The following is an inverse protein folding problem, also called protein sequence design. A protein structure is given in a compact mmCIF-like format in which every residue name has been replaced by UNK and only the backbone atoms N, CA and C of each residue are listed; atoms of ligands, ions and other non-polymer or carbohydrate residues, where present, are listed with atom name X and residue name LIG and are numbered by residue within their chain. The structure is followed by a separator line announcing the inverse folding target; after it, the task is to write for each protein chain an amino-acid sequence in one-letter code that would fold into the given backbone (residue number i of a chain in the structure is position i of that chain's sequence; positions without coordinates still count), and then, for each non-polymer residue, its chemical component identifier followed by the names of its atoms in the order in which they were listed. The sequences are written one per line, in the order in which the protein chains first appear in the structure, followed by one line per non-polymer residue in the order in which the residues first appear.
data_IF_949792434656
#
_entry.id   IF_949792434656
#
_cell.length_a   1.000
_cell.length_b   1.000
_cell.length_c   1.000
_cell.angle_alpha   90.00
_cell.angle_beta   90.00
_cell.angle_gamma   90.00
#
_symmetry.space_group_name_H-M   'P 1'
#
loop_
_entity.id
_entity.type
_entity.pdbx_description
1 polymer ?
#
# COMPACT_ATOMS: atom_id res chain seq x y z
N UNK A 1 -24.42 -26.94 25.29
CA UNK A 1 -25.23 -26.88 24.36
C UNK A 1 -24.38 -25.91 22.94
N UNK A 2 -23.52 -25.69 22.34
CA UNK A 2 -22.44 -24.52 21.75
C UNK A 2 -22.90 -24.65 20.34
N UNK A 3 -23.98 -24.04 19.79
CA UNK A 3 -24.64 -23.96 18.69
C UNK A 3 -23.62 -23.83 17.29
N UNK A 4 -24.08 -24.93 16.80
CA UNK A 4 -22.93 -24.76 15.36
C UNK A 4 -23.88 -24.05 14.53
N UNK A 5 -23.16 -22.68 14.00
CA UNK A 5 -23.45 -22.03 13.15
C UNK A 5 -23.89 -22.29 11.76
N UNK A 6 -25.49 -21.61 11.25
CA UNK A 6 -26.01 -22.41 9.93
C UNK A 6 -25.48 -22.43 8.70
N UNK A 7 -26.46 -22.42 7.70
CA UNK A 7 -25.80 -23.00 6.75
C UNK A 7 -25.63 -21.99 5.70
N UNK A 8 -23.97 -22.18 5.46
CA UNK A 8 -23.44 -21.59 3.75
C UNK A 8 -24.73 -20.44 3.13
N UNK A 9 -24.35 -19.20 3.45
CA UNK A 9 -24.28 -17.97 2.81
C UNK A 9 -23.59 -18.08 1.54
N UNK A 10 -23.03 -18.81 0.73
CA UNK A 10 -21.80 -18.57 -0.12
C UNK A 10 -21.38 -17.34 -0.11
N UNK A 11 -20.26 -16.98 -0.07
CA UNK A 11 -19.61 -15.55 0.48
C UNK A 11 -19.82 -14.78 -1.07
N UNK A 12 -19.86 -13.67 -1.32
CA UNK A 12 -19.69 -12.70 -2.20
C UNK A 12 -18.53 -12.55 -2.44
N UNK A 13 -18.47 -12.40 -3.73
CA UNK A 13 -16.94 -12.59 -4.33
C UNK A 13 -16.17 -11.77 -3.45
N UNK A 14 -16.45 -10.34 -3.00
CA UNK A 14 -15.94 -9.56 -2.57
C UNK A 14 -15.43 -10.24 -0.72
N UNK A 15 -15.89 -10.82 -0.28
CA UNK A 15 -15.49 -11.26 0.86
C UNK A 15 -14.70 -12.56 0.52
N UNK A 16 -15.02 -13.11 -0.40
CA UNK A 16 -13.96 -14.53 -1.13
C UNK A 16 -12.99 -13.67 -1.12
N UNK A 17 -12.34 -12.14 -1.67
CA UNK A 17 -11.32 -11.91 -1.97
C UNK A 17 -10.53 -11.60 -0.53
N UNK A 18 -11.38 -11.37 0.45
CA UNK A 18 -10.71 -11.04 1.94
C UNK A 18 -10.32 -11.80 2.48
N UNK A 19 -11.29 -13.03 2.25
CA UNK A 19 -11.20 -14.68 2.63
C UNK A 19 -9.67 -15.01 2.20
N UNK A 20 -9.48 -14.83 0.82
CA UNK A 20 -7.78 -15.46 0.18
C UNK A 20 -7.14 -14.63 0.88
N UNK A 21 -6.98 -13.31 1.08
CA UNK A 21 -5.87 -12.71 1.56
C UNK A 21 -5.48 -13.22 3.34
N UNK A 22 -6.65 -13.29 3.94
CA UNK A 22 -6.95 -13.73 5.10
C UNK A 22 -6.07 -15.47 4.98
N UNK A 23 -6.27 -16.11 4.35
CA UNK A 23 -5.60 -17.28 4.50
C UNK A 23 -4.59 -17.91 3.45
N UNK A 24 -3.97 -16.86 2.64
CA UNK A 24 -2.95 -17.17 2.49
C UNK A 24 -3.88 -18.05 0.58
N UNK A 25 -4.91 -17.80 0.27
CA UNK A 25 -5.76 -18.74 -0.43
C UNK A 25 -5.36 -18.50 -2.10
N UNK A 26 -4.19 -18.86 -2.68
CA UNK A 26 -4.23 -18.38 -3.94
C UNK A 26 -4.79 -19.18 -5.15
N UNK A 27 -5.56 -20.14 -4.85
CA UNK A 27 -6.51 -20.88 -5.45
C UNK A 27 -8.01 -20.01 -5.74
N UNK A 28 -8.49 -19.72 -4.44
CA UNK A 28 -9.76 -19.28 -4.18
C UNK A 28 -9.53 -18.03 -4.66
N UNK A 29 -8.57 -16.91 -4.75
CA UNK A 29 -8.09 -15.59 -5.00
C UNK A 29 -8.59 -15.60 -6.97
N UNK A 30 -7.29 -16.68 -7.39
CA UNK A 30 -7.20 -16.82 -8.79
C UNK A 30 -9.18 -17.42 -9.04
N UNK A 31 -9.64 -18.15 -8.72
CA UNK A 31 -10.82 -18.39 -8.66
C UNK A 31 -11.72 -17.13 -9.23
N UNK A 32 -11.77 -15.94 -8.28
CA UNK A 32 -12.09 -15.04 -8.22
C UNK A 32 -11.78 -14.03 -9.04
N UNK A 33 -10.57 -13.89 -9.53
CA UNK A 33 -10.32 -13.13 -10.83
C UNK A 33 -10.28 -13.40 -12.09
N UNK A 34 -10.37 -14.65 -12.57
CA UNK A 34 -10.58 -15.61 -13.38
C UNK A 34 -12.19 -15.71 -14.05
N UNK A 35 -12.98 -15.15 -12.96
CA UNK A 35 -14.24 -15.58 -13.50
C UNK A 35 -15.05 -14.02 -13.96
N UNK A 36 -16.40 -14.76 -14.56
CA UNK A 36 -16.96 -13.37 -14.96
C UNK A 36 -18.22 -12.47 -14.50
N UNK A 37 -18.17 -12.67 -13.07
CA UNK A 37 -18.48 -11.86 -12.29
C UNK A 37 -17.85 -10.41 -11.49
N UNK A 38 -18.62 -9.00 -11.26
CA UNK A 38 -17.63 -8.15 -10.98
C UNK A 38 -16.94 -8.40 -10.15
N UNK A 39 -16.28 -7.87 -9.26
CA UNK A 39 -15.64 -7.79 -7.87
C UNK A 39 -14.87 -6.31 -7.87
N UNK A 40 -15.12 -6.43 -6.26
CA UNK A 40 -13.89 -5.11 -6.20
C UNK A 40 -13.04 -5.63 -4.89
N UNK A 41 -11.78 -5.16 -5.72
CA UNK A 41 -10.32 -5.37 -5.18
C UNK A 41 -10.21 -4.98 -3.70
N UNK A 42 -10.91 -3.36 -4.21
CA UNK A 42 -10.70 -3.03 -2.90
C UNK A 42 -11.63 -3.14 -1.53
N UNK A 43 -12.38 -3.95 -1.76
CA UNK A 43 -13.08 -4.23 -0.94
C UNK A 43 -12.71 -4.57 0.32
N UNK A 44 -13.81 -3.48 1.41
CA UNK A 44 -13.54 -3.42 3.22
C UNK A 44 -14.40 -4.20 3.63
N UNK A 45 -14.00 -4.80 4.81
CA UNK A 45 -14.68 -5.61 5.57
C UNK A 45 -15.24 -4.32 6.57
N UNK A 46 -15.72 -4.97 7.90
CA UNK A 46 -16.53 -4.18 8.46
C UNK A 46 -15.15 -3.14 9.84
N UNK A 47 -14.26 -3.83 9.64
CA UNK A 47 -13.10 -3.41 10.48
C UNK A 47 -12.35 -2.27 9.54
N UNK A 48 -12.72 -2.04 8.31
CA UNK A 48 -11.95 -1.41 7.07
C UNK A 48 -11.05 -2.25 6.74
N UNK A 49 -10.91 -3.28 6.65
CA UNK A 49 -9.65 -4.18 5.98
C UNK A 49 -9.92 -4.52 4.61
N UNK A 50 -8.77 -4.29 3.57
CA UNK A 50 -9.10 -5.14 2.14
C UNK A 50 -8.07 -6.57 2.21
N UNK A 51 -8.12 -6.46 1.59
CA UNK A 51 -7.63 -8.30 0.85
C UNK A 51 -6.47 -8.28 0.98
N UNK A 52 -5.42 -6.63 0.58
CA UNK A 52 -4.20 -6.19 0.47
C UNK A 52 -4.04 -6.41 2.11
N UNK A 53 -4.56 -5.72 2.87
CA UNK A 53 -4.07 -5.54 4.69
C UNK A 53 -4.26 -6.98 5.22
N UNK A 54 -5.02 -7.87 5.04
CA UNK A 54 -4.85 -9.46 5.47
C UNK A 54 -3.70 -10.04 4.71
N UNK A 55 -3.40 -10.16 3.72
CA UNK A 55 -1.87 -10.92 2.88
C UNK A 55 -0.70 -9.89 3.62
N UNK A 56 -0.88 -8.44 3.47
CA UNK A 56 0.38 -7.96 4.31
C UNK A 56 0.37 -8.34 5.69
N UNK A 57 -0.63 -8.76 6.53
CA UNK A 57 0.06 -9.45 8.01
C UNK A 57 0.17 -10.63 7.64
N UNK A 58 0.44 -11.54 6.81
CA UNK A 58 1.01 -13.15 6.74
C UNK A 58 2.19 -12.59 6.43
N UNK A 59 3.12 -13.83 6.81
CA UNK A 59 4.34 -14.11 6.06
C UNK A 59 4.78 -14.49 4.73
N UNK A 60 3.31 -14.65 4.53
CA UNK A 60 3.53 -15.57 2.83
C UNK A 60 2.91 -13.92 2.03
N UNK A 61 3.96 -13.91 0.52
CA UNK A 61 3.40 -13.11 -0.32
C UNK A 61 2.57 -13.58 -1.76
N UNK A 62 2.37 -14.74 -1.63
CA UNK A 62 1.91 -15.29 -2.77
C UNK A 62 0.42 -14.14 -3.22
N UNK A 63 -0.50 -14.44 -2.29
CA UNK A 63 -1.87 -13.81 -2.41
C UNK A 63 -1.42 -12.41 -2.47
N UNK A 64 -0.10 -11.95 -1.35
CA UNK A 64 0.34 -9.81 -1.82
C UNK A 64 0.50 -9.88 -3.29
N UNK A 65 1.30 -10.96 -3.74
CA UNK A 65 1.94 -10.51 -5.34
C UNK A 65 0.68 -10.60 -6.36
N UNK A 66 -0.47 -11.17 -6.13
CA UNK A 66 -1.07 -11.58 -6.98
C UNK A 66 -2.19 -10.30 -6.71
N UNK A 67 -2.28 -10.24 -5.66
CA UNK A 67 -3.20 -8.53 -5.03
C UNK A 67 -2.76 -7.47 -5.88
N UNK A 68 -0.90 -7.39 -5.96
CA UNK A 68 -0.57 -6.29 -5.97
C UNK A 68 -0.72 -6.04 -7.67
N UNK A 69 -0.60 -7.10 -8.62
CA UNK A 69 -0.39 -7.51 -9.91
C UNK A 69 -1.76 -7.03 -10.58
N UNK A 70 -3.37 -7.04 -9.38
CA UNK A 70 -4.51 -6.96 -9.84
C UNK A 70 -4.94 -5.82 -10.68
N UNK A 71 -5.10 -5.17 -11.25
CA UNK A 71 -5.95 -4.13 -11.93
C UNK A 71 -6.41 -2.98 -11.24
N UNK A 72 -6.39 -1.90 -10.86
CA UNK A 72 -7.07 -1.20 -9.47
C UNK A 72 -6.75 -1.39 -8.22
N UNK A 73 -5.94 -2.31 -8.17
CA UNK A 73 -5.55 -2.21 -6.17
C UNK A 73 -4.91 -1.13 -5.74
N UNK A 74 -5.85 -0.38 -4.51
CA UNK A 74 -5.44 0.73 -3.84
C UNK A 74 -4.43 0.14 -2.77
N UNK A 75 -2.87 0.43 -2.78
CA UNK A 75 -2.42 0.11 -1.84
C UNK A 75 -2.04 1.15 -0.64
N UNK A 76 -2.53 2.01 -0.48
CA UNK A 76 -2.85 2.92 0.33
C UNK A 76 -4.37 3.49 1.01
N UNK A 77 -5.01 2.38 0.93
CA UNK A 77 -6.03 2.39 1.80
C UNK A 77 -5.83 1.96 3.96
N UNK A 78 -6.52 3.19 4.27
CA UNK A 78 -6.24 2.91 5.67
C UNK A 78 -7.88 1.91 6.17
N UNK A 79 -7.21 0.91 7.12
CA UNK A 79 -8.16 0.58 7.70
C UNK A 79 -9.81 1.42 8.55
N UNK A 80 -10.59 0.91 9.10
CA UNK A 80 -11.23 1.75 9.86
C UNK A 80 -10.78 2.14 11.61
N UNK A 81 -10.20 0.67 12.08
CA UNK A 81 -9.97 0.67 13.32
C UNK A 81 -8.55 1.57 13.83
N UNK A 82 -7.66 1.53 12.92
CA UNK A 82 -5.86 2.02 13.02
C UNK A 82 -5.87 3.06 12.39
N UNK A 83 -6.63 3.02 11.50
CA UNK A 83 -6.20 4.32 9.82
C UNK A 83 -4.87 3.69 9.77
N UNK A 84 -4.26 2.53 9.66
CA UNK A 84 -3.15 1.75 9.09
C UNK A 84 -3.47 1.52 7.64
N UNK A 85 -2.43 1.41 7.01
CA UNK A 85 -2.38 1.34 5.71
C UNK A 85 -1.54 -0.09 5.58
N UNK A 86 -1.90 -1.21 4.47
CA UNK A 86 -1.45 -2.91 4.28
C UNK A 86 0.43 -2.35 4.74
N UNK A 87 0.46 -1.20 4.42
CA UNK A 87 2.25 -1.06 4.68
C UNK A 87 2.48 -0.98 6.60
N UNK A 88 1.53 -0.59 7.26
CA UNK A 88 1.93 -0.37 8.38
C UNK A 88 1.84 -1.59 9.45
N UNK A 89 0.71 -2.81 8.82
CA UNK A 89 0.59 -4.41 9.05
C UNK A 89 1.74 -4.56 8.39
N UNK A 90 2.36 -4.76 7.75
CA UNK A 90 3.87 -5.70 6.92
C UNK A 90 4.92 -5.14 8.29
N UNK A 91 5.25 -3.99 8.14
CA UNK A 91 5.85 -3.34 9.58
C UNK A 91 5.79 -3.82 10.79
N UNK A 92 4.96 -4.55 11.17
CA UNK A 92 4.58 -5.39 12.51
C UNK A 92 4.64 -6.69 12.32
N UNK A 93 4.80 -7.41 11.33
CA UNK A 93 5.32 -9.07 11.06
C UNK A 93 6.57 -9.38 11.72
N UNK A 94 5.94 -10.34 12.87
CA UNK A 94 6.89 -10.98 13.85
C UNK A 94 8.68 -11.23 13.31
N UNK A 95 8.70 -11.59 11.93
CA UNK A 95 9.34 -12.37 11.06
C UNK A 95 10.19 -11.56 10.61
N UNK A 96 11.37 -11.61 10.47
CA UNK A 96 12.08 -9.86 9.94
C UNK A 96 12.34 -10.64 8.19
N UNK A 97 12.78 -11.39 7.98
CA UNK A 97 12.71 -11.78 6.83
C UNK A 97 11.10 -11.67 5.97
N UNK A 98 10.35 -12.26 6.61
CA UNK A 98 9.35 -12.19 5.73
C UNK A 98 8.93 -10.72 5.66
N UNK A 99 8.77 -10.01 7.17
CA UNK A 99 8.60 -8.28 7.28
C UNK A 99 9.30 -7.72 5.66
N UNK A 100 10.75 -7.74 5.52
CA UNK A 100 11.72 -7.25 4.36
C UNK A 100 10.71 -7.63 2.45
N UNK A 101 10.45 -8.83 3.32
CA UNK A 101 9.72 -9.57 1.49
C UNK A 101 8.53 -9.07 1.28
N UNK A 102 7.35 -8.65 2.33
CA UNK A 102 6.32 -8.12 2.16
C UNK A 102 6.59 -6.34 1.99
N UNK A 103 6.98 -6.17 2.63
CA UNK A 103 7.63 -4.32 2.41
C UNK A 103 7.77 -4.08 1.67
N UNK A 104 8.84 -4.66 0.97
CA UNK A 104 9.50 -4.42 -0.59
C UNK A 104 8.59 -4.57 -1.42
N UNK A 105 7.99 -5.36 -1.62
CA UNK A 105 7.22 -5.70 -2.34
C UNK A 105 5.52 -4.66 -2.70
N UNK A 106 5.18 -4.08 -1.55
CA UNK A 106 4.43 -2.79 -1.18
C UNK A 106 5.12 -1.73 -1.59
N UNK A 107 6.33 -1.63 -1.42
CA UNK A 107 7.04 0.00 -1.71
C UNK A 107 7.34 -0.02 -3.29
N UNK A 108 7.54 -1.01 -4.01
CA UNK A 108 7.61 -1.48 -5.39
C UNK A 108 6.44 -1.53 -6.20
N UNK A 109 5.07 -1.67 -5.25
CA UNK A 109 4.10 -1.34 -5.87
C UNK A 109 3.32 0.14 -5.28
N UNK A 110 4.16 0.90 -4.81
CA UNK A 110 4.17 2.69 -4.71
C UNK A 110 3.44 2.91 -3.55
N UNK A 111 3.27 2.30 -2.51
CA UNK A 111 2.77 1.92 -1.47
C UNK A 111 3.16 3.45 -0.62
N UNK A 112 2.46 4.69 0.06
CA UNK A 112 3.42 5.71 0.24
C UNK A 112 3.37 5.24 2.14
N UNK A 113 5.05 5.09 2.05
CA UNK A 113 5.43 5.64 3.04
C UNK A 113 4.76 6.06 4.45
N UNK A 114 4.60 7.55 3.61
CA UNK A 114 4.80 9.06 4.69
C UNK A 114 2.89 8.80 5.80
N UNK A 115 2.33 8.23 5.08
CA UNK A 115 0.89 7.73 5.63
C UNK A 115 0.90 8.09 6.81
N UNK A 116 0.17 7.96 7.78
CA UNK A 116 0.28 8.16 9.17
C UNK A 116 -1.17 7.29 9.80
N UNK A 117 -0.73 6.27 10.83
CA UNK A 117 -1.96 6.05 10.99
C UNK A 117 -2.45 6.78 12.37
N UNK A 118 -3.49 6.13 13.20
CA UNK A 118 -4.43 6.93 13.73
C UNK A 118 -3.64 7.21 15.45
N UNK A 119 -2.41 6.85 15.37
CA UNK A 119 -1.32 7.22 16.46
C UNK A 119 -0.42 8.11 15.67
N UNK A 120 -0.66 8.32 15.00
CA UNK A 120 0.26 9.49 14.15
C UNK A 120 1.66 8.82 13.86
N UNK A 121 2.18 7.60 13.79
CA UNK A 121 3.43 6.48 13.65
C UNK A 121 3.08 6.37 11.96
N UNK A 122 4.34 6.19 11.50
CA UNK A 122 5.00 5.89 10.42
C UNK A 122 4.95 4.08 10.18
N UNK A 123 4.55 3.84 9.14
CA UNK A 123 5.28 2.25 9.06
C UNK A 123 6.79 2.07 9.57
N UNK A 124 7.38 3.13 9.17
CA UNK A 124 8.66 2.88 9.84
C UNK A 124 9.25 3.02 11.30
N UNK A 125 8.05 3.73 11.70
CA UNK A 125 8.07 3.77 13.32
C UNK A 125 7.77 2.31 14.12
N UNK A 126 7.69 1.37 13.24
CA UNK A 126 7.33 -0.04 14.19
C UNK A 126 8.49 -1.30 13.68
N UNK A 127 9.62 -0.70 13.18
CA UNK A 127 11.08 -1.17 12.77
C UNK A 127 12.07 -0.96 13.51
N UNK A 128 12.58 -2.11 14.12
CA UNK A 128 13.37 -1.67 15.37
C UNK A 128 15.29 -2.26 14.35
N UNK A 129 16.11 -1.64 13.36
CA UNK A 129 16.93 -1.25 12.78
C UNK A 129 18.51 -1.54 13.40
N UNK A 130 18.22 -1.87 15.17
CA UNK A 130 18.88 -2.26 16.00
C UNK A 130 19.39 -3.53 16.47
N UNK A 131 17.96 -4.57 16.10
CA UNK A 131 17.76 -5.52 16.36
C UNK A 131 17.54 -6.58 15.17
N UNK A 132 17.23 -6.11 13.72
CA UNK A 132 17.59 -6.81 12.83
C UNK A 132 17.72 -5.67 11.51
N UNK A 133 18.95 -6.52 11.03
CA UNK A 133 19.59 -6.06 9.59
C UNK A 133 18.82 -5.66 8.43
N UNK A 134 17.39 -6.53 8.13
CA UNK A 134 16.47 -6.45 7.16
C UNK A 134 15.81 -5.28 7.76
N UNK A 135 15.55 -4.99 8.80
CA UNK A 135 14.06 -3.70 9.33
C UNK A 135 15.40 -2.28 9.01
N UNK A 136 16.54 -2.52 9.06
CA UNK A 136 17.77 -1.28 8.60
C UNK A 136 17.93 -1.27 7.34
N UNK A 137 17.87 -1.90 6.28
CA UNK A 137 17.34 -2.30 4.74
C UNK A 137 16.17 -1.55 4.32
N UNK A 138 15.35 -1.66 5.10
CA UNK A 138 13.82 -1.27 4.63
C UNK A 138 13.73 0.04 5.06
N UNK A 139 14.25 0.69 6.26
CA UNK A 139 14.26 1.99 6.90
C UNK A 139 15.16 2.69 5.42
N UNK A 140 16.10 2.32 5.18
CA UNK A 140 17.32 2.99 4.25
C UNK A 140 16.75 3.14 3.01
N UNK A 141 15.66 2.30 2.56
CA UNK A 141 14.68 2.19 0.85
C UNK A 141 13.66 3.27 1.31
N UNK A 142 13.09 3.04 1.97
CA UNK A 142 12.02 4.16 2.70
C UNK A 142 12.37 5.79 2.81
N UNK A 143 14.00 6.36 3.25
CA UNK A 143 14.48 7.18 3.29
C UNK A 143 14.67 7.52 2.14
N UNK A 144 15.44 6.68 1.23
CA UNK A 144 15.74 6.78 -0.23
C UNK A 144 14.26 7.13 -1.28
N UNK A 145 13.09 6.62 -1.06
CA UNK A 145 12.16 6.95 -1.64
C UNK A 145 11.88 8.14 -1.35
N UNK A 146 11.52 8.62 0.05
CA UNK A 146 11.27 9.93 0.48
C UNK A 146 11.97 10.77 -0.05
N UNK A 147 13.28 10.73 -0.64
CA UNK A 147 14.48 11.66 -1.26
C UNK A 147 14.02 11.86 -2.11
N UNK A 148 13.78 11.27 -3.24
CA UNK A 148 13.71 11.18 -4.63
C UNK A 148 12.77 12.45 -4.95
N UNK A 149 11.38 11.93 -4.27
CA UNK A 149 9.96 12.65 -4.13
C UNK A 149 10.00 14.34 -4.45
N UNK A 150 11.35 14.72 -3.15
CA UNK A 150 12.02 15.82 -2.90
C UNK A 150 12.73 16.85 -3.84
N UNK A 151 13.31 16.01 -5.28
CA UNK A 151 14.26 16.77 -6.05
C UNK A 151 13.71 17.25 -7.24
N UNK A 152 12.24 17.35 -6.90
CA UNK A 152 11.49 17.52 -8.53
C UNK A 152 10.92 19.14 -8.57
N UNK A 153 10.89 19.87 -7.55
CA UNK A 153 10.06 21.13 -7.12
C UNK A 153 11.32 22.30 -7.64
N UNK A 154 12.42 22.55 -8.30
CA UNK A 154 13.43 23.41 -8.14
C UNK A 154 13.43 24.02 -9.66
N UNK A 155 13.52 23.09 -10.38
CA UNK A 155 13.95 22.97 -12.00
C UNK A 155 13.06 23.65 -12.66
N UNK A 156 11.95 24.00 -13.06
CA UNK A 156 11.34 25.12 -13.77
C UNK A 156 10.19 26.56 -13.27
N UNK A 157 10.89 26.92 -12.33
CA UNK A 157 10.76 28.51 -12.77
C UNK A 157 11.41 29.25 -13.88
N UNK A 158 11.33 29.25 -15.30
CA UNK A 158 11.43 30.28 -16.80
C UNK A 158 11.54 31.33 -15.66
N UNK A 159 12.32 31.85 -16.17
CA UNK A 159 12.59 33.54 -16.37
C UNK A 159 12.51 33.92 -17.59
N UNK A 160 10.55 33.68 -18.02
CA UNK A 160 10.27 34.55 -18.82
C UNK A 160 10.65 36.24 -18.80
N UNK A 161 11.88 36.57 -18.48
CA UNK A 161 12.52 37.69 -19.11
C UNK A 161 11.70 38.83 -20.05
N UNK A 162 10.54 38.67 -19.75
CA UNK A 162 9.85 39.67 -20.78
C UNK A 162 10.72 41.23 -20.46
N UNK A 163 11.74 41.77 -21.29
CA UNK A 163 12.59 43.02 -21.40
C UNK A 163 11.22 43.98 -22.70
N UNK A 164 10.44 44.54 -21.96
CA UNK A 164 9.69 45.91 -22.17
C UNK A 164 10.38 46.60 -22.15
N UNK A 165 11.55 47.05 -23.38
CA UNK A 165 12.21 48.13 -23.48
C UNK A 165 11.27 49.04 -24.49
N UNK A 166 10.25 50.14 -24.45
CA UNK A 166 10.84 51.42 -24.68
C UNK A 166 11.17 52.21 -25.58
N UNK A 167 9.96 53.05 -26.24
CA UNK A 167 9.61 54.27 -27.06
C UNK A 167 10.72 54.79 -27.20
N UNK A 168 11.23 54.76 -28.88
CA UNK A 168 12.06 55.77 -29.30
C UNK A 168 11.63 57.00 -30.15
N UNK A 169 11.01 57.74 -30.01
CA UNK A 169 10.60 58.88 -31.24
C UNK A 169 11.40 59.36 -32.40
N UNK A 170 11.00 59.92 -33.57
CA UNK A 170 11.13 61.31 -34.13
C UNK A 170 12.32 61.37 -35.35
N UNK A 171 11.83 62.01 -36.47
CA UNK A 171 12.80 62.58 -37.40
C UNK A 171 13.64 62.29 -38.46
N UNK A 172 13.01 62.22 -39.67
CA UNK A 172 13.03 63.59 -40.63
C UNK A 172 11.78 63.54 -42.15
#
# INVERSE_FOLDING_TARGET
MNESPRPTRALSRDERILYAGKQDAVDLLQTVLEGEEEYDVNYQDGLGNTALHYAASTPSPEVLEILLETEGTDVDLQNRLDKATPLHLAAQLEYPAARQGVMEMLLDAGADPKIKDKHGSLPADYLHPNESEEDRQIIAMIDESIVDATLIDDADIAEDDDEEEGGGSKSD
#
